data_IF_544001058071
#
_entry.id   IF_544001058071
#
_cell.length_a   1.000
_cell.length_b   1.000
_cell.length_c   1.000
_cell.angle_alpha   90.00
_cell.angle_beta   90.00
_cell.angle_gamma   90.00
#
_symmetry.space_group_name_H-M   'P 1'
#
loop_
_entity.id
_entity.type
_entity.pdbx_description
1 polymer ?
#
# COMPACT_ATOMS: atom_id res chain seq x y z
N UNK A 1 17.94 -0.15 -42.58
CA UNK A 1 17.65 -1.16 -41.32
C UNK A 1 18.50 -1.57 -40.26
N UNK A 2 18.09 -0.64 -39.19
CA UNK A 2 19.11 -0.76 -38.12
C UNK A 2 19.44 -2.08 -37.56
N UNK A 3 20.35 -2.93 -37.53
CA UNK A 3 20.02 -4.61 -36.33
C UNK A 3 20.29 -4.41 -35.26
N UNK A 4 19.31 -4.90 -34.92
CA UNK A 4 19.30 -4.78 -33.32
C UNK A 4 20.38 -5.46 -32.44
N UNK A 5 21.16 -4.69 -31.30
CA UNK A 5 22.27 -5.74 -30.79
C UNK A 5 21.66 -6.39 -29.45
N UNK A 6 21.44 -7.57 -29.86
CA UNK A 6 21.33 -8.73 -28.68
C UNK A 6 22.56 -8.83 -28.19
N UNK A 7 22.70 -8.24 -26.73
CA UNK A 7 23.45 -8.36 -25.59
C UNK A 7 23.20 -9.67 -25.06
N UNK A 8 23.62 -10.66 -25.18
CA UNK A 8 23.76 -11.87 -24.89
C UNK A 8 24.09 -11.52 -22.82
N UNK A 9 23.22 -12.19 -21.93
CA UNK A 9 23.28 -12.69 -20.32
C UNK A 9 24.30 -12.92 -20.04
N UNK A 10 25.74 -13.74 -21.05
CA UNK A 10 26.28 -14.56 -20.79
C UNK A 10 28.15 -13.77 -20.90
N UNK A 11 28.02 -12.69 -21.08
CA UNK A 11 29.67 -11.90 -21.72
C UNK A 11 30.06 -10.81 -20.30
N UNK A 12 28.66 -10.87 -19.18
CA UNK A 12 29.47 -10.25 -17.83
C UNK A 12 29.82 -10.48 -16.72
N UNK A 13 30.52 -11.86 -17.24
CA UNK A 13 31.58 -12.30 -15.74
C UNK A 13 33.15 -12.60 -16.07
N UNK A 14 33.80 -11.65 -17.01
CA UNK A 14 35.39 -11.86 -17.07
C UNK A 14 35.54 -10.05 -16.77
N UNK A 15 36.88 -10.30 -15.25
CA UNK A 15 37.13 -9.10 -15.27
C UNK A 15 36.93 -8.09 -14.32
N UNK A 16 37.43 -8.36 -12.82
CA UNK A 16 38.33 -7.51 -12.27
C UNK A 16 38.34 -8.47 -10.82
N UNK A 17 39.82 -8.41 -10.74
CA UNK A 17 39.97 -8.84 -9.22
C UNK A 17 40.31 -7.70 -8.53
N UNK A 18 40.63 -6.97 -8.41
CA UNK A 18 40.71 -5.36 -8.02
C UNK A 18 40.58 -6.30 -6.06
N UNK A 19 41.61 -5.81 -5.42
CA UNK A 19 41.64 -6.49 -3.71
C UNK A 19 40.85 -4.66 -3.25
N UNK A 20 39.19 -5.20 -2.79
CA UNK A 20 38.85 -4.09 -2.39
C UNK A 20 39.16 -4.38 -0.36
N UNK A 21 39.98 -2.94 -0.06
CA UNK A 21 40.72 -2.87 1.08
C UNK A 21 39.05 -2.76 1.81
N UNK A 22 38.01 -3.78 2.82
CA UNK A 22 37.13 -3.11 3.15
C UNK A 22 37.32 -2.73 4.37
N UNK A 23 36.93 -1.71 4.53
CA UNK A 23 36.66 -0.75 5.39
C UNK A 23 35.20 -1.56 5.85
N UNK A 24 35.42 -1.87 7.36
CA UNK A 24 33.97 -2.07 7.82
C UNK A 24 33.02 -1.19 7.38
N UNK A 25 32.13 -1.66 7.27
CA UNK A 25 31.05 -0.92 6.47
C UNK A 25 29.91 -0.60 7.89
N UNK A 26 29.90 0.42 8.26
CA UNK A 26 29.27 0.82 9.23
C UNK A 26 27.87 0.15 8.75
N UNK A 27 27.55 -0.87 9.59
CA UNK A 27 25.63 -1.43 8.87
C UNK A 27 24.45 -1.12 9.71
N UNK A 28 25.01 0.14 10.63
CA UNK A 28 23.75 0.48 11.82
C UNK A 28 23.03 1.52 11.10
N UNK A 29 21.89 0.67 10.50
CA UNK A 29 20.65 1.70 10.03
C UNK A 29 19.92 2.04 11.16
N UNK A 30 19.23 2.93 11.13
CA UNK A 30 18.35 2.78 12.25
C UNK A 30 16.88 2.17 11.94
N UNK A 31 16.19 1.94 13.17
CA UNK A 31 15.02 1.23 13.20
C UNK A 31 13.48 1.72 12.86
N UNK A 32 13.03 1.49 11.97
CA UNK A 32 12.28 2.01 11.33
C UNK A 32 10.56 1.99 12.22
N UNK A 33 10.67 0.82 12.86
CA UNK A 33 9.18 0.92 13.52
C UNK A 33 8.35 -0.12 12.91
N UNK A 34 7.12 -0.13 13.57
CA UNK A 34 6.29 -0.89 12.64
C UNK A 34 5.31 -0.50 11.43
N UNK A 35 5.38 -1.60 10.42
CA UNK A 35 4.77 -1.06 9.20
C UNK A 35 3.33 -1.93 8.83
N UNK A 36 2.39 -1.45 7.97
CA UNK A 36 1.13 -1.89 7.70
C UNK A 36 1.30 -2.95 6.57
N UNK A 37 0.55 -4.27 6.90
CA UNK A 37 0.06 -4.89 5.38
C UNK A 37 -0.60 -4.13 4.44
N UNK A 38 0.42 -4.11 3.31
CA UNK A 38 -0.18 -3.36 1.97
C UNK A 38 -0.95 -4.53 1.00
N UNK A 39 -1.36 -5.31 1.59
CA UNK A 39 -2.52 -6.02 0.95
C UNK A 39 -2.90 -7.14 2.13
N UNK A 40 -4.32 -8.06 1.94
CA UNK A 40 -4.44 -8.98 3.07
C UNK A 40 -5.11 -10.08 2.17
N UNK A 41 -4.71 -11.05 1.77
CA UNK A 41 -4.86 -12.62 1.76
C UNK A 41 -5.89 -13.68 2.80
N UNK A 42 -7.33 -13.67 1.48
CA UNK A 42 -7.91 -15.08 2.47
C UNK A 42 -9.64 -15.61 1.59
N UNK A 43 -9.61 -16.35 2.56
CA UNK A 43 -10.91 -17.36 1.39
C UNK A 43 -12.01 -16.75 2.11
N UNK A 44 -13.04 -17.25 0.82
CA UNK A 44 -14.38 -16.70 1.05
C UNK A 44 -15.08 -17.87 0.02
N UNK A 45 -15.79 -19.32 0.67
CA UNK A 45 -16.14 -20.09 -0.17
C UNK A 45 -15.08 -20.45 -1.04
N UNK A 46 -15.07 -20.91 -2.63
CA UNK A 46 -14.23 -21.67 -3.20
C UNK A 46 -12.71 -19.93 -3.72
N UNK A 47 -13.28 -19.06 -3.57
CA UNK A 47 -12.36 -17.84 -3.85
C UNK A 47 -11.50 -17.62 -2.89
N UNK A 48 -10.41 -17.33 -3.41
CA UNK A 48 -8.96 -16.63 -2.84
C UNK A 48 -9.29 -14.85 -2.86
N UNK A 49 -9.40 -13.88 -2.19
CA UNK A 49 -9.61 -13.19 -2.29
C UNK A 49 -8.12 -12.30 -1.74
N UNK A 50 -7.83 -11.35 -2.90
CA UNK A 50 -6.57 -10.42 -1.94
C UNK A 50 -7.29 -9.01 -2.27
N UNK A 51 -7.27 -8.07 -0.91
CA UNK A 51 -7.64 -6.97 -0.67
C UNK A 51 -6.14 -5.99 -0.65
N UNK A 52 -5.72 -4.94 -1.66
CA UNK A 52 -4.88 -4.21 -1.53
C UNK A 52 -4.77 -2.61 -1.24
N UNK A 53 -4.29 -2.28 0.02
CA UNK A 53 -4.31 -0.97 -0.38
C UNK A 53 -3.31 -0.23 -0.74
N UNK A 54 -3.73 0.55 -1.97
CA UNK A 54 -3.33 0.99 -2.78
C UNK A 54 -2.89 2.75 -2.48
N UNK A 55 -3.99 3.44 -1.50
CA UNK A 55 -3.22 4.47 -0.99
C UNK A 55 -4.04 4.64 0.18
N UNK A 56 -4.13 6.07 0.99
CA UNK A 56 -4.23 6.52 2.54
C UNK A 56 -4.19 7.63 2.17
N UNK A 57 -5.20 8.23 2.00
CA UNK A 57 -5.60 9.88 2.14
C UNK A 57 -5.78 10.46 3.60
N UNK A 58 -5.17 11.18 4.13
CA UNK A 58 -5.83 12.33 4.80
C UNK A 58 -6.72 13.80 4.43
N UNK A 59 -8.00 14.08 4.49
CA UNK A 59 -8.53 14.66 4.52
C UNK A 59 -8.51 15.78 5.85
N UNK A 60 -7.99 16.87 5.31
CA UNK A 60 -7.93 18.00 6.73
C UNK A 60 -9.02 18.89 6.24
N UNK A 61 -10.70 18.56 6.68
CA UNK A 61 -11.74 19.13 6.12
C UNK A 61 -12.99 18.64 7.52
N UNK A 62 -13.61 19.83 8.08
CA UNK A 62 -14.89 19.33 8.49
C UNK A 62 -15.65 18.13 8.22
N UNK A 63 -15.15 17.10 8.81
CA UNK A 63 -15.98 15.95 8.47
C UNK A 63 -17.40 15.46 8.38
N UNK A 64 -17.91 16.80 9.01
CA UNK A 64 -19.39 16.53 9.57
C UNK A 64 -20.52 17.22 8.23
N UNK A 65 -19.60 18.04 7.25
CA UNK A 65 -19.79 18.84 5.94
C UNK A 65 -20.32 17.37 4.80
N UNK A 66 -19.77 16.49 4.72
CA UNK A 66 -20.30 15.54 4.29
C UNK A 66 -20.81 14.04 4.57
N UNK A 67 -20.45 13.93 6.13
CA UNK A 67 -21.10 12.61 6.90
C UNK A 67 -22.10 13.24 8.06
N UNK A 68 -22.77 12.47 8.50
CA UNK A 68 -23.77 12.97 9.92
C UNK A 68 -24.23 13.61 9.36
N UNK A 69 -25.09 13.87 8.23
CA UNK A 69 -25.63 15.30 8.50
C UNK A 69 -26.62 15.69 8.43
N UNK A 70 -27.56 14.77 9.51
CA UNK A 70 -28.73 14.35 9.94
C UNK A 70 -28.24 14.16 11.47
N UNK A 71 -27.69 14.26 12.23
CA UNK A 71 -27.19 14.79 13.47
C UNK A 71 -27.00 15.88 13.75
N UNK A 72 -26.94 16.23 15.08
CA UNK A 72 -26.20 17.62 16.01
C UNK A 72 -25.19 17.47 15.61
N UNK A 73 -24.37 18.69 15.94
CA UNK A 73 -22.83 19.04 16.33
C UNK A 73 -22.69 18.29 17.53
N UNK A 74 -23.43 18.45 18.39
CA UNK A 74 -23.24 17.83 19.28
C UNK A 74 -22.64 16.18 19.75
N UNK A 75 -23.82 15.63 18.92
CA UNK A 75 -23.77 13.88 19.06
C UNK A 75 -22.51 13.55 18.19
N UNK A 76 -22.60 14.55 17.07
CA UNK A 76 -21.46 13.94 16.12
C UNK A 76 -20.14 14.14 16.50
N UNK A 77 -19.88 14.88 17.64
CA UNK A 77 -18.42 15.20 18.15
C UNK A 77 -18.39 14.37 19.08
N UNK A 78 -19.47 14.50 20.38
CA UNK A 78 -19.90 12.87 21.42
C UNK A 78 -19.41 11.41 20.34
N UNK A 79 -20.52 10.98 19.17
CA UNK A 79 -19.78 9.33 18.76
C UNK A 79 -18.20 9.60 18.40
N UNK A 80 -18.12 10.45 17.72
CA UNK A 80 -16.17 10.79 16.69
C UNK A 80 -15.66 10.37 18.32
N UNK A 81 -15.85 10.95 19.41
CA UNK A 81 -14.64 10.83 20.25
C UNK A 81 -14.72 9.32 21.16
N UNK A 82 -16.30 9.11 21.33
CA UNK A 82 -16.62 7.87 21.69
C UNK A 82 -15.85 6.10 21.15
N UNK A 83 -15.51 6.77 19.78
CA UNK A 83 -15.10 6.22 18.90
C UNK A 83 -13.67 5.88 18.73
N UNK A 84 -12.61 7.03 19.26
CA UNK A 84 -11.85 7.88 18.82
C UNK A 84 -11.58 7.46 17.41
N UNK A 85 -12.63 8.78 17.01
CA UNK A 85 -12.29 9.48 15.75
C UNK A 85 -11.86 10.69 15.79
N UNK A 86 -11.27 11.23 14.96
CA UNK A 86 -11.02 12.52 14.28
C UNK A 86 -12.26 13.23 14.45
N UNK A 87 -12.72 14.40 14.85
CA UNK A 87 -13.79 15.41 14.25
C UNK A 87 -13.56 16.78 13.43
N UNK A 88 -12.14 16.24 13.02
CA UNK A 88 -11.78 17.49 12.68
C UNK A 88 -10.86 17.27 11.29
N UNK A 89 -11.12 16.13 10.71
CA UNK A 89 -10.77 14.85 9.47
C UNK A 89 -10.68 14.22 9.35
N UNK A 90 -11.23 13.56 8.58
CA UNK A 90 -11.12 12.03 7.89
C UNK A 90 -10.32 11.02 7.63
N UNK A 91 -9.99 9.98 7.60
CA UNK A 91 -8.92 9.20 6.26
C UNK A 91 -9.80 8.52 5.67
N UNK A 92 -9.11 8.25 4.42
CA UNK A 92 -9.85 7.53 3.12
C UNK A 92 -8.93 6.49 2.69
N UNK A 93 -9.65 5.62 2.49
CA UNK A 93 -8.45 4.18 1.95
C UNK A 93 -9.02 3.77 0.14
N UNK A 94 -8.02 3.18 -0.23
CA UNK A 94 -8.13 3.18 -1.69
C UNK A 94 -7.63 1.71 -1.55
N UNK A 95 -8.51 0.68 -1.71
CA UNK A 95 -8.77 -1.15 -1.72
C UNK A 95 -9.08 -2.30 -2.76
N UNK A 96 -8.46 -1.70 -3.90
CA UNK A 96 -8.63 -2.80 -4.61
C UNK A 96 -8.78 -3.67 -4.68
N UNK A 97 -9.37 -4.43 -5.06
CA UNK A 97 -9.58 -6.23 -4.91
C UNK A 97 -9.39 -7.01 -6.22
N UNK A 98 -8.43 -7.82 -5.70
CA UNK A 98 -8.44 -9.54 -6.54
C UNK A 98 -9.03 -10.42 -6.30
N UNK A 99 -10.02 -10.93 -7.20
CA UNK A 99 -10.46 -12.82 -6.73
C UNK A 99 -10.02 -13.29 -7.76
N UNK A 100 -9.25 -14.73 -7.16
CA UNK A 100 -9.16 -15.18 -8.20
C UNK A 100 -9.96 -16.70 -7.55
N UNK A 101 -10.78 -16.87 -8.91
CA UNK A 101 -11.87 -17.97 -8.63
C UNK A 101 -11.74 -19.37 -9.00
N UNK A 102 -10.08 -19.16 -9.39
CA UNK A 102 -9.62 -20.76 -10.06
C UNK A 102 -9.85 -20.84 -11.15
N UNK A 103 -10.46 -19.92 -12.31
CA UNK A 103 -10.81 -20.44 -13.79
C UNK A 103 -10.37 -18.42 -13.98
N UNK A 104 -10.28 -17.72 -13.12
CA UNK A 104 -10.20 -16.25 -13.80
C UNK A 104 -9.46 -15.79 -12.69
N UNK A 105 -9.12 -14.30 -12.81
CA UNK A 105 -8.07 -13.44 -12.16
C UNK A 105 -9.04 -12.04 -12.29
N UNK A 106 -9.77 -11.78 -11.25
CA UNK A 106 -10.45 -10.52 -11.60
C UNK A 106 -10.23 -9.22 -10.97
N UNK A 107 -9.71 -7.98 -11.67
CA UNK A 107 -9.83 -7.00 -10.43
C UNK A 107 -10.73 -6.21 -10.55
N UNK A 108 -11.34 -5.50 -9.55
CA UNK A 108 -12.13 -4.58 -9.04
C UNK A 108 -11.65 -3.53 -8.28
N UNK A 109 -11.98 -2.27 -9.08
CA UNK A 109 -11.07 -0.78 -9.35
C UNK A 109 -9.55 -1.22 -9.57
N UNK A 110 -9.14 0.04 -9.27
CA UNK A 110 -7.31 0.18 -9.72
C UNK A 110 -6.79 1.47 -9.26
N UNK A 111 -6.87 1.87 -8.07
CA UNK A 111 -6.70 2.48 -7.11
C UNK A 111 -7.84 3.88 -7.45
N UNK A 112 -6.81 5.29 -6.85
CA UNK A 112 -6.38 6.23 -7.51
C UNK A 112 -5.64 6.83 -8.19
#
# INVERSE_FOLDING_TARGET
MKTPYYMRRRTFLTGVAATATATAAQSAAPMLGPSMSLHRGFQLGSFEITTILSGTVTVNNDPQSIFGLNVSEDEFKRVCAENAIPDDKFQMFYTPTVINTGAELILFDTGQ
#
